data_IF_821165650852
#
_entry.id   IF_821165650852
#
_cell.length_a   1.000
_cell.length_b   1.000
_cell.length_c   1.000
_cell.angle_alpha   90.00
_cell.angle_beta   90.00
_cell.angle_gamma   90.00
#
_symmetry.space_group_name_H-M   'P 1'
#
loop_
_entity.id
_entity.type
_entity.pdbx_description
1 polymer ?
#
# COMPACT_ATOMS: atom_id res chain seq x y z
N UNK A 1 -5.51 2.50 -13.18
CA UNK A 1 -4.22 2.75 -14.07
C UNK A 1 -3.23 3.15 -13.53
N UNK A 2 -2.02 2.54 -13.60
CA UNK A 2 -0.60 2.98 -13.70
C UNK A 2 -0.38 4.09 -14.38
N UNK A 3 -0.84 5.58 -14.48
CA UNK A 3 -0.31 6.28 -15.48
C UNK A 3 0.75 7.63 -15.59
N UNK A 4 1.42 7.44 -14.15
CA UNK A 4 2.29 8.74 -13.61
C UNK A 4 3.65 7.86 -13.65
N UNK A 5 4.69 8.04 -14.20
CA UNK A 5 5.67 7.69 -14.29
C UNK A 5 6.82 8.59 -13.77
N UNK A 6 6.28 9.35 -13.66
CA UNK A 6 7.04 10.71 -12.65
C UNK A 6 5.77 11.59 -12.38
N UNK A 7 5.65 11.03 -11.08
CA UNK A 7 4.22 12.30 -10.38
C UNK A 7 5.05 13.01 -9.73
N UNK A 8 4.11 14.36 -9.74
CA UNK A 8 4.22 15.82 -8.96
C UNK A 8 3.99 16.03 -7.85
N UNK A 9 2.33 14.73 -7.43
CA UNK A 9 1.50 14.89 -6.23
C UNK A 9 1.72 14.43 -5.52
N UNK A 10 1.26 14.11 -4.52
CA UNK A 10 0.58 12.85 -3.38
C UNK A 10 -0.10 11.48 -4.35
N UNK A 11 -1.61 12.42 -4.77
CA UNK A 11 -2.89 12.14 -5.48
C UNK A 11 -1.79 11.22 -6.73
N UNK A 12 -1.20 11.49 -7.08
CA UNK A 12 -0.34 11.21 -8.74
C UNK A 12 0.54 9.80 -8.28
N UNK A 13 1.05 10.05 -7.08
CA UNK A 13 1.61 9.00 -6.61
C UNK A 13 0.55 7.54 -5.98
N UNK A 14 -0.27 7.61 -5.64
CA UNK A 14 -0.97 6.96 -5.65
C UNK A 14 -1.62 5.81 -6.75
N UNK A 15 -0.90 6.42 -7.81
CA UNK A 15 -1.23 5.85 -9.42
C UNK A 15 0.37 5.82 -10.20
N UNK A 16 1.20 5.44 -9.24
CA UNK A 16 2.61 5.40 -10.19
C UNK A 16 3.05 4.21 -9.11
N UNK A 17 3.53 3.51 -9.61
CA UNK A 17 4.71 2.07 -9.61
C UNK A 17 5.81 2.25 -9.30
N UNK A 18 6.51 3.40 -9.42
CA UNK A 18 8.02 3.23 -9.46
C UNK A 18 7.85 3.81 -8.10
N UNK A 19 6.99 4.74 -7.33
CA UNK A 19 7.02 5.70 -6.76
C UNK A 19 6.29 4.89 -5.44
N UNK A 20 5.51 4.15 -5.50
CA UNK A 20 5.13 2.96 -4.54
C UNK A 20 6.28 2.14 -4.25
N UNK A 21 7.05 1.68 -5.39
CA UNK A 21 8.64 0.75 -4.65
C UNK A 21 9.08 1.48 -4.37
N UNK A 22 9.97 2.51 -4.38
CA UNK A 22 10.70 3.49 -4.08
C UNK A 22 10.31 3.72 -2.46
N UNK A 23 9.30 4.59 -2.28
CA UNK A 23 8.22 4.47 -1.15
C UNK A 23 8.83 3.65 0.06
N UNK A 24 8.55 2.38 -0.26
CA UNK A 24 8.35 0.56 0.10
C UNK A 24 10.28 0.76 0.69
N UNK A 25 11.09 1.05 -0.39
CA UNK A 25 12.60 0.69 0.12
C UNK A 25 13.26 1.95 0.97
N UNK A 26 12.57 2.78 0.68
CA UNK A 26 13.32 4.38 1.59
C UNK A 26 12.69 4.04 3.19
N UNK A 27 10.99 4.25 3.53
CA UNK A 27 10.72 4.47 4.50
C UNK A 27 9.84 2.93 5.43
N UNK A 28 10.66 1.79 4.47
CA UNK A 28 9.94 -0.17 4.85
C UNK A 28 8.54 0.06 5.12
N UNK A 29 7.69 1.20 4.44
CA UNK A 29 6.38 0.99 4.61
C UNK A 29 5.03 1.77 3.56
N UNK A 30 4.29 1.44 3.05
CA UNK A 30 3.82 2.18 2.32
C UNK A 30 2.09 2.31 3.19
N UNK A 31 1.80 3.73 2.95
CA UNK A 31 0.64 3.69 4.14
C UNK A 31 0.33 5.19 3.14
N UNK A 32 -1.32 5.84 3.76
CA UNK A 32 -1.60 7.11 2.98
C UNK A 32 -0.87 7.92 3.44
N UNK A 33 -0.08 8.02 4.74
CA UNK A 33 0.27 9.07 5.39
C UNK A 33 2.17 9.59 3.98
N UNK A 34 2.19 8.28 3.48
CA UNK A 34 3.42 8.59 2.08
C UNK A 34 3.13 9.06 1.19
N UNK A 35 1.92 9.24 0.27
CA UNK A 35 1.32 9.81 -0.32
C UNK A 35 0.94 11.46 0.03
N UNK A 36 2.21 12.09 0.21
CA UNK A 36 2.01 13.44 -0.33
C UNK A 36 2.60 13.94 -1.05
N UNK A 37 2.63 15.63 -1.48
CA UNK A 37 3.52 16.23 -1.91
C UNK A 37 4.80 16.52 -1.76
N UNK A 38 4.79 17.05 -0.51
CA UNK A 38 6.29 16.95 0.19
C UNK A 38 7.25 15.65 -0.15
N UNK A 39 6.47 13.98 0.09
CA UNK A 39 7.17 12.99 0.27
C UNK A 39 7.21 12.72 -1.68
N UNK A 40 6.74 13.05 -2.35
CA UNK A 40 6.78 12.78 -3.89
C UNK A 40 7.99 13.67 -4.44
N UNK A 41 8.20 15.38 -3.93
CA UNK A 41 9.26 15.73 -4.06
C UNK A 41 10.61 15.22 -3.30
N UNK A 42 10.16 14.59 -2.32
CA UNK A 42 11.82 14.55 -1.57
C UNK A 42 12.62 13.72 -2.18
N UNK A 43 13.90 14.51 -2.60
CA UNK A 43 15.50 14.40 -3.11
C UNK A 43 15.70 12.90 -3.52
N UNK A 44 15.80 12.37 -1.94
CA UNK A 44 15.83 11.27 -1.93
C UNK A 44 15.20 9.80 -3.07
N UNK A 45 13.51 10.01 -2.61
CA UNK A 45 12.52 9.50 -3.72
C UNK A 45 12.59 9.85 -4.82
N UNK A 46 13.16 10.85 -5.46
CA UNK A 46 13.34 11.39 -6.59
C UNK A 46 15.05 11.13 -7.43
N UNK A 47 15.87 10.86 -6.55
CA UNK A 47 17.03 10.33 -6.77
C UNK A 47 17.38 8.72 -6.84
N UNK A 48 15.89 8.03 -6.47
CA UNK A 48 15.85 6.54 -6.78
C UNK A 48 14.91 5.97 -8.16
N UNK A 49 13.67 7.11 -8.13
CA UNK A 49 12.85 7.35 -9.07
C UNK A 49 13.63 7.29 -10.71
N UNK A 50 14.18 7.85 -10.84
CA UNK A 50 15.61 8.44 -11.80
C UNK A 50 16.04 7.09 -11.91
N UNK A 51 16.29 5.56 -11.20
CA UNK A 51 16.67 4.34 -11.57
C UNK A 51 15.64 3.10 -11.98
N UNK A 52 15.05 3.34 -11.36
CA UNK A 52 13.53 2.86 -11.68
C UNK A 52 13.03 2.34 -13.19
N UNK A 53 12.92 1.22 -13.28
CA UNK A 53 12.54 0.65 -14.67
C UNK A 53 11.39 -0.18 -14.89
N UNK A 54 10.12 -0.27 -15.09
CA UNK A 54 9.51 -0.60 -15.47
C UNK A 54 9.06 -1.56 -16.97
N UNK A 55 8.72 -2.74 -16.69
CA UNK A 55 8.60 -2.98 -18.22
C UNK A 55 8.01 -4.70 -17.82
N UNK A 56 6.83 -4.99 -18.89
CA UNK A 56 6.21 -6.24 -18.83
C UNK A 56 6.99 -7.11 -19.23
N UNK A 57 6.94 -8.16 -18.40
CA UNK A 57 7.62 -9.48 -19.06
C UNK A 57 7.37 -10.51 -20.15
N UNK A 58 8.20 -10.75 -21.55
CA UNK A 58 7.73 -11.44 -22.03
C UNK A 58 6.65 -12.70 -22.11
N UNK A 59 6.83 -13.31 -20.83
CA UNK A 59 5.77 -14.40 -20.73
C UNK A 59 4.52 -13.87 -19.81
N UNK A 60 4.87 -12.84 -19.93
CA UNK A 60 3.67 -12.29 -19.10
C UNK A 60 2.68 -11.42 -20.52
N UNK A 61 3.21 -11.15 -21.59
CA UNK A 61 2.52 -10.26 -23.00
C UNK A 61 1.38 -11.35 -23.46
N UNK A 62 0.17 -10.34 -23.41
CA UNK A 62 -1.15 -11.08 -24.24
C UNK A 62 -1.92 -11.93 -23.09
N UNK A 63 -1.70 -12.29 -21.62
CA UNK A 63 -2.07 -12.35 -20.84
C UNK A 63 -2.91 -11.36 -20.85
N UNK A 64 -4.69 -11.51 -20.17
CA UNK A 64 -5.09 -9.90 -19.93
C UNK A 64 -4.60 -9.69 -18.45
N UNK A 65 -4.31 -7.96 -18.96
CA UNK A 65 -3.12 -7.48 -17.96
C UNK A 65 -4.02 -7.65 -16.38
N UNK A 66 -5.37 -7.76 -16.52
CA UNK A 66 -6.04 -7.28 -15.27
C UNK A 66 -6.11 -8.68 -14.51
N UNK A 67 -5.92 -10.25 -14.94
CA UNK A 67 -5.30 -11.59 -14.27
C UNK A 67 -4.43 -12.23 -13.76
N UNK A 68 -3.47 -11.37 -14.20
CA UNK A 68 -1.73 -11.81 -13.22
C UNK A 68 -1.73 -10.62 -12.41
N UNK A 69 -1.71 -10.46 -11.37
CA UNK A 69 -0.67 -9.87 -10.14
C UNK A 69 0.63 -10.31 -9.98
N UNK A 70 1.17 -10.86 -10.61
CA UNK A 70 2.34 -11.29 -11.16
C UNK A 70 3.76 -10.04 -11.00
N UNK A 71 4.72 -10.10 -9.97
CA UNK A 71 5.44 -9.12 -10.64
C UNK A 71 6.68 -9.53 -9.79
N UNK A 72 7.84 -9.16 -10.42
CA UNK A 72 9.20 -9.39 -9.71
C UNK A 72 10.17 -8.17 -9.70
N UNK A 73 10.73 -8.03 -8.38
CA UNK A 73 11.39 -6.66 -8.30
C UNK A 73 12.73 -7.42 -8.37
N UNK A 74 13.80 -6.32 -9.28
CA UNK A 74 15.04 -6.65 -9.60
C UNK A 74 15.56 -5.52 -8.71
N UNK A 75 16.44 -5.48 -7.73
CA UNK A 75 17.67 -4.67 -7.49
C UNK A 75 18.90 -4.65 -7.71
N UNK A 76 19.75 -3.97 -7.80
CA UNK A 76 21.38 -3.96 -8.34
C UNK A 76 21.87 -3.35 -7.53
N UNK A 77 22.97 -3.61 -6.49
CA UNK A 77 23.91 -2.99 -5.45
C UNK A 77 25.08 -2.18 -6.60
N UNK A 78 25.31 -1.04 -6.22
CA UNK A 78 26.82 -0.82 -6.84
C UNK A 78 27.66 -1.84 -6.49
N UNK A 79 28.06 -2.79 -5.90
CA UNK A 79 29.11 -3.91 -5.55
C UNK A 79 28.67 -4.52 -6.62
N UNK A 80 27.32 -4.62 -7.09
CA UNK A 80 27.03 -5.78 -8.56
C UNK A 80 26.54 -6.86 -7.70
N UNK A 81 26.49 -6.71 -6.71
CA UNK A 81 24.93 -7.37 -6.00
C UNK A 81 23.71 -7.74 -6.64
N UNK A 82 22.93 -8.74 -6.78
CA UNK A 82 21.96 -8.53 -7.21
C UNK A 82 20.48 -8.88 -6.50
N UNK A 83 19.74 -8.36 -6.22
CA UNK A 83 18.31 -9.39 -5.46
C UNK A 83 17.33 -9.52 -5.91
N UNK A 84 16.55 -10.74 -6.03
CA UNK A 84 15.44 -10.34 -6.86
C UNK A 84 14.64 -11.33 -6.10
N UNK A 85 12.94 -10.95 -6.17
CA UNK A 85 11.94 -11.35 -5.60
C UNK A 85 10.94 -11.55 -6.43
N UNK A 86 10.16 -12.55 -6.57
CA UNK A 86 9.23 -12.53 -7.53
C UNK A 86 7.93 -12.89 -6.52
N UNK A 87 6.78 -11.87 -6.58
CA UNK A 87 5.24 -12.49 -6.48
C UNK A 87 4.38 -12.61 -6.91
N UNK A 88 3.78 -13.84 -7.00
CA UNK A 88 2.48 -14.19 -8.21
C UNK A 88 0.93 -13.48 -7.69
N UNK A 89 1.06 -13.74 -6.13
CA UNK A 89 0.00 -12.96 -5.93
C UNK A 89 0.12 -12.06 -4.95
N UNK A 90 -0.36 -10.55 -5.17
CA UNK A 90 -0.55 -9.47 -4.42
C UNK A 90 -1.14 -9.56 -2.75
N UNK A 91 -0.21 -9.28 -1.62
CA UNK A 91 -0.50 -9.82 -0.03
C UNK A 91 -2.20 -8.60 -0.06
N UNK A 92 -3.30 -9.77 0.56
CA UNK A 92 -4.61 -9.15 0.49
C UNK A 92 -5.39 -9.37 -0.40
N UNK A 93 -4.58 -10.66 -1.34
CA UNK A 93 -6.01 -10.77 -2.28
C UNK A 93 -6.27 -12.28 -1.41
N UNK A 94 -7.26 -12.52 -2.38
CA UNK A 94 -7.94 -14.45 -2.00
C UNK A 94 -6.93 -15.28 -1.58
N UNK A 95 -6.06 -15.11 -2.51
CA UNK A 95 -4.91 -16.52 -2.93
C UNK A 95 -3.89 -16.25 -1.97
N UNK A 96 -3.41 -14.52 -1.17
CA UNK A 96 -2.79 -14.45 -0.24
C UNK A 96 -3.37 -12.98 1.01
N UNK A 97 -4.06 -13.72 1.58
CA UNK A 97 -5.05 -12.80 2.64
C UNK A 97 -3.97 -12.44 3.60
N UNK A 98 -4.51 -11.02 3.93
CA UNK A 98 -3.78 -10.31 5.34
C UNK A 98 -3.96 -11.36 6.70
N UNK A 99 -2.89 -11.03 6.93
CA UNK A 99 -3.23 -11.52 8.66
C UNK A 99 -4.03 -10.96 9.30
N UNK A 100 -4.84 -11.16 10.48
CA UNK A 100 -5.24 -10.85 11.23
C UNK A 100 -4.85 -9.10 11.98
N UNK A 101 -3.60 -9.64 12.37
CA UNK A 101 -3.15 -8.35 12.56
C UNK A 101 -2.51 -6.80 11.71
N UNK A 102 -2.47 -7.69 10.25
CA UNK A 102 -2.19 -6.47 9.39
C UNK A 102 -3.79 -5.82 8.75
N UNK A 103 -5.07 -6.82 8.73
CA UNK A 103 -5.97 -6.12 9.07
C UNK A 103 -6.52 -5.03 9.64
N UNK A 104 -5.71 -5.48 11.10
CA UNK A 104 -6.56 -4.63 12.37
C UNK A 104 -5.40 -2.99 12.17
N UNK A 105 -3.78 -3.49 12.14
CA UNK A 105 -2.93 -2.46 11.52
C UNK A 105 -3.52 -1.60 10.41
N UNK A 106 -3.85 -2.01 9.37
CA UNK A 106 -4.47 -1.15 8.67
C UNK A 106 -5.73 -0.33 8.51
N UNK A 107 -6.67 -0.65 9.59
CA UNK A 107 -7.86 -0.34 9.65
C UNK A 107 -7.32 1.09 10.74
N UNK A 108 -6.21 0.79 11.89
CA UNK A 108 -5.93 1.64 12.66
C UNK A 108 -5.00 2.99 11.61
N UNK A 109 -3.74 2.70 10.56
CA UNK A 109 -3.36 3.82 9.80
C UNK A 109 -4.10 4.04 9.23
N UNK A 110 -5.71 3.87 8.78
CA UNK A 110 -6.55 4.89 7.98
C UNK A 110 -7.48 5.36 9.24
N UNK A 111 -7.66 5.29 10.35
CA UNK A 111 -8.29 5.66 11.19
C UNK A 111 -7.33 7.05 12.20
N UNK A 112 -6.23 6.64 11.89
CA UNK A 112 -5.27 7.93 13.16
C UNK A 112 -5.76 9.15 12.96
N UNK A 113 -6.10 9.68 11.45
CA UNK A 113 -6.62 10.87 10.86
C UNK A 113 -7.34 11.58 11.47
N UNK A 114 -8.91 11.24 12.12
CA UNK A 114 -9.88 11.04 12.25
C UNK A 114 -10.54 10.77 13.57
N UNK A 115 -10.07 9.67 14.83
CA UNK A 115 -10.37 9.02 15.06
C UNK A 115 -9.61 9.35 16.42
N UNK A 116 -9.52 9.29 17.55
CA UNK A 116 -8.58 8.93 18.93
C UNK A 116 -8.55 7.95 19.02
N UNK A 117 -7.36 6.79 19.50
CA UNK A 117 -6.54 5.51 19.74
C UNK A 117 -7.92 4.67 20.83
N UNK A 118 -8.38 5.68 21.28
CA UNK A 118 -9.75 5.25 22.47
C UNK A 118 -10.62 4.59 21.25
N UNK A 119 -11.16 5.15 20.21
CA UNK A 119 -12.19 5.36 19.25
C UNK A 119 -11.76 4.36 18.70
N UNK A 120 -10.94 4.65 18.18
CA UNK A 120 -10.01 3.17 17.23
C UNK A 120 -10.50 1.57 17.93
N UNK A 121 -9.75 1.37 18.46
CA UNK A 121 -9.51 0.07 19.51
C UNK A 121 -11.27 -0.57 20.04
N UNK A 122 -11.90 0.70 20.22
CA UNK A 122 -13.56 0.18 20.61
C UNK A 122 -14.09 0.08 19.14
N UNK A 123 -13.73 0.67 18.25
CA UNK A 123 -14.25 0.54 17.00
C UNK A 123 -13.66 -0.97 16.32
N UNK A 124 -12.77 -1.33 16.59
CA UNK A 124 -12.41 -2.36 15.68
C UNK A 124 -12.81 -4.02 16.67
N UNK A 125 -13.18 -3.67 18.49
CA UNK A 125 -13.52 -4.61 19.16
C UNK A 125 -14.98 -4.67 18.69
N UNK A 126 -16.23 -3.76 18.37
CA UNK A 126 -17.25 -3.86 17.95
C UNK A 126 -17.47 -4.37 16.61
N UNK A 127 -16.70 -3.99 15.55
CA UNK A 127 -16.85 -4.32 14.36
C UNK A 127 -16.14 -6.10 14.03
N UNK A 128 -15.27 -6.48 15.52
CA UNK A 128 -15.35 -8.14 15.02
C UNK A 128 -16.14 -9.04 16.24
N UNK A 129 -17.52 -8.36 17.08
CA UNK A 129 -17.86 -9.15 17.58
C UNK A 129 -19.30 -8.60 16.90
N UNK A 130 -19.62 -7.80 15.61
CA UNK A 130 -20.48 -6.92 15.31
C UNK A 130 -22.07 -8.65 15.31
N UNK A 131 -21.86 -9.40 15.27
CA UNK A 131 -22.80 -10.12 15.30
C UNK A 131 -23.75 -10.19 17.20
N UNK A 132 -23.08 -9.37 17.80
CA UNK A 132 -23.21 -9.63 19.23
C UNK A 132 -23.73 -8.07 19.72
N UNK A 133 -24.11 -7.47 18.65
CA UNK A 133 -24.33 -6.19 19.20
C UNK A 133 -25.70 -5.61 19.15
N UNK A 134 -26.51 -5.15 20.15
CA UNK A 134 -27.74 -5.16 20.28
C UNK A 134 -28.83 -3.93 19.18
N UNK A 135 -27.69 -2.74 18.85
CA UNK A 135 -28.08 -2.06 18.14
C UNK A 135 -26.85 -1.57 17.36
N UNK A 136 -26.75 -1.24 15.97
CA UNK A 136 -25.87 -0.40 15.21
C UNK A 136 -25.34 0.59 15.71
N UNK A 137 -26.13 1.21 16.80
CA UNK A 137 -26.08 2.58 16.87
C UNK A 137 -25.09 2.50 17.67
N UNK A 138 -24.64 1.89 18.25
CA UNK A 138 -23.15 1.33 19.55
C UNK A 138 -22.06 1.56 18.63
N UNK A 139 -22.13 1.07 17.37
CA UNK A 139 -20.84 1.47 15.70
C UNK A 139 -21.00 2.99 15.58
N UNK A 140 -22.04 3.16 15.26
CA UNK A 140 -22.10 5.06 14.56
C UNK A 140 -22.00 5.98 15.57
N UNK A 141 -22.51 5.99 17.07
CA UNK A 141 -21.91 6.90 17.66
C UNK A 141 -20.09 7.10 18.29
N UNK A 142 -19.43 5.94 17.82
CA UNK A 142 -18.49 5.95 17.38
C UNK A 142 -17.44 7.19 16.59
N UNK A 143 -18.13 6.97 15.37
CA UNK A 143 -17.50 7.23 14.07
C UNK A 143 -18.30 8.75 13.72
N UNK A 144 -19.55 9.39 14.81
CA UNK A 144 -20.11 10.62 14.59
C UNK A 144 -19.12 11.38 15.05
N UNK A 145 -18.47 12.35 13.94
CA UNK A 145 -17.63 13.76 14.29
C UNK A 145 -18.52 14.86 13.84
#
# INVERSE_FOLDING_TARGET
>A
SLIHPNPKTGLEGQFSMGFCVVVALVDRKVSLAQFTDEKVNDPKVQSLMKKFHLYIRPDLKGAESSASNACTLKVRLRNGEEYIKSVDKNRGSTQNPLSKEERVNKFRDCANGVLSQSQIDRCLNLVEHMEELKTICQLTDIIRT
#
